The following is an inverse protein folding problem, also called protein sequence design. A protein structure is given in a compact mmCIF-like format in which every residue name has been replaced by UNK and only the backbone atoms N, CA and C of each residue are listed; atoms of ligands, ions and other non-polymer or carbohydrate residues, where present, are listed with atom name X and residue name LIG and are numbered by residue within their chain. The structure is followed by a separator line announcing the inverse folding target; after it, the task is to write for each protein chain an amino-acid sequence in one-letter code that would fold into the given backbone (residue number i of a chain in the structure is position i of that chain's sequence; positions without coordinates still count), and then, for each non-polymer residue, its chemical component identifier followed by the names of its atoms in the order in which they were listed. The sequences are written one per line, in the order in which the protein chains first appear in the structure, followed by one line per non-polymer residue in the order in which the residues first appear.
data_IF_588643311483
#
_entry.id   IF_588643311483
#
_cell.length_a   1.000
_cell.length_b   1.000
_cell.length_c   1.000
_cell.angle_alpha   90.00
_cell.angle_beta   90.00
_cell.angle_gamma   90.00
#
_symmetry.space_group_name_H-M   'P 1'
#
loop_
_entity.id
_entity.type
_entity.pdbx_description
1 polymer ?
#
# COMPACT_ATOMS: atom_id res chain seq x y z
N UNK A 1 -38.08 52.63 -39.17
CA UNK A 1 -38.10 50.77 -38.63
C UNK A 1 -37.28 50.22 -39.24
N UNK A 2 -36.38 49.83 -37.77
CA UNK A 2 -35.24 48.47 -37.74
C UNK A 2 -34.70 48.55 -36.29
N UNK A 3 -35.33 47.62 -35.34
CA UNK A 3 -35.11 47.59 -34.25
C UNK A 3 -33.97 46.44 -33.67
N UNK A 4 -32.80 47.23 -33.27
CA UNK A 4 -31.74 46.41 -32.79
C UNK A 4 -32.22 45.76 -31.48
N UNK A 5 -31.99 44.59 -31.27
CA UNK A 5 -32.16 43.70 -30.55
C UNK A 5 -30.40 43.14 -30.19
N UNK A 6 -30.30 44.03 -28.40
CA UNK A 6 -29.25 43.54 -28.36
C UNK A 6 -29.26 42.24 -27.06
N UNK A 7 -28.58 41.12 -27.99
CA UNK A 7 -28.83 39.54 -27.56
C UNK A 7 -27.53 39.45 -26.64
N UNK A 8 -27.69 39.27 -25.50
CA UNK A 8 -26.94 38.99 -24.10
C UNK A 8 -26.86 37.49 -24.37
N UNK A 9 -25.09 37.45 -24.98
CA UNK A 9 -24.64 35.97 -24.74
C UNK A 9 -23.76 36.30 -23.79
N UNK A 10 -24.59 35.06 -22.51
CA UNK A 10 -24.49 34.55 -21.14
C UNK A 10 -23.35 33.59 -21.81
N UNK A 11 -22.00 33.69 -22.03
CA UNK A 11 -20.68 32.47 -21.96
C UNK A 11 -20.81 32.05 -20.40
N UNK A 12 -21.50 31.30 -20.34
CA UNK A 12 -21.12 30.33 -19.12
C UNK A 12 -19.21 29.45 -19.29
N UNK A 13 -18.60 30.37 -18.35
CA UNK A 13 -17.32 30.29 -17.93
C UNK A 13 -17.57 28.32 -17.32
N UNK A 14 -17.58 27.61 -17.81
CA UNK A 14 -17.12 25.98 -17.33
C UNK A 14 -15.85 26.28 -16.51
N UNK A 15 -15.86 26.75 -15.29
CA UNK A 15 -14.75 26.90 -14.72
C UNK A 15 -14.40 25.36 -14.16
N UNK A 16 -13.25 24.25 -14.64
CA UNK A 16 -13.19 23.19 -14.20
C UNK A 16 -13.09 23.20 -12.82
N UNK A 17 -13.73 23.23 -11.59
CA UNK A 17 -13.14 22.77 -10.63
C UNK A 17 -11.95 22.12 -10.31
N UNK A 18 -10.65 22.38 -10.02
CA UNK A 18 -10.28 20.76 -9.85
C UNK A 18 -10.97 20.61 -8.39
N UNK A 19 -11.17 19.45 -8.52
CA UNK A 19 -11.63 18.10 -7.82
C UNK A 19 -10.43 18.20 -6.67
N UNK A 20 -10.19 18.66 -5.35
CA UNK A 20 -9.02 18.31 -4.55
C UNK A 20 -9.51 16.97 -3.83
N UNK A 21 -8.01 16.32 -4.89
CA UNK A 21 -7.85 14.97 -4.22
C UNK A 21 -8.31 15.62 -2.53
N UNK A 22 -8.04 14.61 -1.87
CA UNK A 22 -8.28 14.52 -0.75
C UNK A 22 -6.96 14.22 -0.38
N UNK A 23 -6.14 15.06 0.41
CA UNK A 23 -5.11 14.93 1.08
C UNK A 23 -4.85 13.32 1.38
N UNK A 24 -4.37 12.73 1.19
CA UNK A 24 -4.03 11.31 1.42
C UNK A 24 -2.77 11.53 2.61
N UNK A 25 -3.40 11.55 3.83
CA UNK A 25 -2.03 12.11 4.98
C UNK A 25 -1.79 10.52 5.27
N UNK A 26 -0.48 10.55 3.92
CA UNK A 26 0.57 9.62 4.19
C UNK A 26 1.73 9.79 5.38
N UNK A 27 1.73 10.84 6.30
CA UNK A 27 2.37 11.11 7.65
C UNK A 27 1.80 10.10 8.19
N UNK A 28 0.44 10.19 8.75
CA UNK A 28 0.14 8.90 9.85
C UNK A 28 0.18 7.89 9.30
N UNK A 29 0.84 7.13 8.27
CA UNK A 29 1.29 5.57 8.02
C UNK A 29 2.25 5.68 8.75
N UNK A 30 3.38 6.68 9.16
CA UNK A 30 4.49 6.29 9.77
C UNK A 30 4.16 6.39 10.75
N UNK A 31 3.19 6.33 11.68
CA UNK A 31 2.99 6.70 13.36
C UNK A 31 2.42 4.76 13.70
N UNK A 32 2.51 4.29 12.84
CA UNK A 32 1.83 2.72 12.99
C UNK A 32 3.19 1.93 13.05
N UNK A 33 2.58 0.96 14.29
CA UNK A 33 3.57 0.01 14.99
C UNK A 33 2.54 -1.55 15.01
N UNK A 34 3.30 -2.55 14.57
CA UNK A 34 3.20 -3.82 13.65
C UNK A 34 3.59 -4.87 14.13
N UNK A 35 3.09 -5.71 14.58
CA UNK A 35 4.00 -7.40 15.28
C UNK A 35 4.22 -7.88 13.47
N UNK A 36 5.90 -8.07 13.71
CA UNK A 36 6.29 -8.52 12.75
C UNK A 36 6.51 -9.83 12.52
N UNK A 37 6.10 -10.23 11.50
CA UNK A 37 5.91 -11.82 10.67
C UNK A 37 6.44 -12.74 11.87
N UNK A 38 6.03 -13.85 12.53
CA UNK A 38 6.60 -14.76 13.00
C UNK A 38 8.28 -14.39 13.92
N UNK A 39 7.81 -12.92 14.23
CA UNK A 39 9.21 -12.46 15.16
C UNK A 39 8.60 -11.89 16.41
N UNK A 40 8.87 -11.94 17.83
CA UNK A 40 8.57 -11.06 18.73
C UNK A 40 8.38 -9.45 19.00
N UNK A 41 9.34 -8.98 17.78
CA UNK A 41 9.60 -7.76 17.63
C UNK A 41 8.53 -6.93 16.93
N UNK A 42 8.96 -5.54 17.13
CA UNK A 42 7.83 -4.93 16.53
C UNK A 42 8.46 -4.30 14.87
N UNK A 43 7.69 -4.09 13.77
CA UNK A 43 7.81 -3.39 12.88
C UNK A 43 7.38 -1.85 13.42
N UNK A 44 8.10 -0.96 13.87
CA UNK A 44 7.93 0.38 13.36
C UNK A 44 7.81 1.14 12.36
N UNK A 45 6.28 1.71 11.54
CA UNK A 45 6.88 2.56 10.63
C UNK A 45 8.00 3.84 10.44
N UNK A 46 7.72 4.09 11.51
CA UNK A 46 8.32 5.56 11.36
C UNK A 46 10.01 5.74 11.04
N UNK A 47 10.63 4.05 10.74
CA UNK A 47 11.75 3.77 10.51
C UNK A 47 12.07 4.01 8.71
N UNK A 48 10.81 4.20 8.04
CA UNK A 48 10.66 4.33 7.28
C UNK A 48 10.13 5.81 6.53
N UNK A 49 10.23 6.64 7.35
CA UNK A 49 9.72 7.93 7.06
C UNK A 49 11.18 8.86 6.36
N UNK A 50 10.70 9.86 5.61
CA UNK A 50 11.37 10.13 4.41
C UNK A 50 12.08 9.40 3.65
N UNK A 51 12.06 7.70 3.70
CA UNK A 51 12.91 7.24 2.80
C UNK A 51 11.70 6.60 1.67
N UNK A 52 12.43 6.27 0.40
CA UNK A 52 11.23 5.44 -1.04
C UNK A 52 11.13 4.33 -0.03
N UNK A 53 9.79 3.95 -0.33
CA UNK A 53 8.82 2.55 0.23
C UNK A 53 8.00 2.12 -0.80
N UNK A 54 8.18 1.02 -1.13
CA UNK A 54 7.33 0.18 -1.29
C UNK A 54 6.69 -1.04 -0.39
N UNK A 55 4.80 -0.46 -0.78
CA UNK A 55 4.18 -1.54 0.11
C UNK A 55 3.41 -2.78 -0.56
N UNK A 56 3.59 -3.80 -0.20
CA UNK A 56 2.94 -4.68 -0.71
C UNK A 56 2.05 -5.31 -0.03
N UNK A 57 0.66 -5.62 -0.55
CA UNK A 57 -0.02 -6.86 -0.02
C UNK A 57 0.29 -8.32 -0.16
N UNK A 58 0.05 -8.91 0.28
CA UNK A 58 0.62 -10.90 -0.20
C UNK A 58 -0.53 -11.16 0.05
N UNK A 59 0.26 -12.40 -0.62
CA UNK A 59 -0.83 -13.82 -0.25
C UNK A 59 -0.24 -15.24 -0.40
N UNK A 60 -0.09 -15.84 0.39
CA UNK A 60 0.55 -17.38 0.61
C UNK A 60 0.62 -18.29 -1.07
N UNK A 61 -0.95 -18.62 -1.07
CA UNK A 61 -1.72 -18.90 -1.88
C UNK A 61 -2.37 -18.62 -3.20
N UNK A 62 -1.37 -16.94 -3.87
CA UNK A 62 -1.85 -16.53 -4.65
C UNK A 62 -1.33 -16.98 -5.96
N UNK A 63 -1.83 -16.87 -7.50
CA UNK A 63 -1.72 -16.75 -9.19
C UNK A 63 -0.16 -15.82 -8.50
N UNK A 64 -0.06 -15.29 -8.09
CA UNK A 64 1.24 -13.80 -8.26
C UNK A 64 2.27 -14.27 -7.08
N UNK A 65 2.04 -15.34 -6.45
CA UNK A 65 2.90 -15.88 -5.32
C UNK A 65 4.44 -15.67 -5.97
N UNK A 66 4.61 -16.25 -7.12
CA UNK A 66 6.22 -15.74 -7.91
C UNK A 66 6.81 -14.68 -7.83
N UNK A 67 5.52 -13.73 -7.76
CA UNK A 67 6.41 -12.20 -7.42
C UNK A 67 7.33 -11.87 -6.58
N UNK A 68 7.22 -12.81 -5.48
CA UNK A 68 7.82 -12.94 -4.28
C UNK A 68 9.45 -12.78 -4.53
N UNK A 69 9.75 -13.54 -5.68
CA UNK A 69 11.16 -13.73 -6.13
C UNK A 69 11.99 -12.29 -6.27
N UNK A 70 11.09 -11.68 -7.92
CA UNK A 70 11.22 -10.75 -8.50
C UNK A 70 11.05 -9.57 -7.40
N UNK A 71 10.62 -8.94 -6.14
CA UNK A 71 10.33 -8.16 -5.13
C UNK A 71 11.83 -8.02 -4.19
N UNK A 72 12.19 -9.88 -3.85
CA UNK A 72 13.41 -9.81 -3.45
C UNK A 72 14.45 -9.49 -4.11
N UNK A 73 14.53 -9.99 -5.35
CA UNK A 73 15.41 -9.28 -6.18
C UNK A 73 15.86 -7.82 -6.41
N UNK A 74 14.43 -7.14 -6.34
CA UNK A 74 14.34 -5.74 -6.22
C UNK A 74 15.02 -4.83 -4.90
N UNK A 75 14.30 -5.89 -3.37
CA UNK A 75 15.13 -5.20 -2.57
C UNK A 75 16.30 -5.84 -2.19
N UNK A 76 16.84 -6.81 -2.79
CA UNK A 76 18.21 -6.63 -2.51
C UNK A 76 19.26 -5.81 -3.75
N UNK A 77 18.50 -5.43 -5.07
CA UNK A 77 19.07 -4.49 -5.69
C UNK A 77 19.41 -3.12 -5.31
N UNK A 78 18.11 -2.31 -4.48
CA UNK A 78 17.85 -1.18 -3.85
C UNK A 78 17.75 -1.02 -2.83
N UNK A 79 18.13 -1.86 -1.69
CA UNK A 79 18.10 -2.41 -0.17
C UNK A 79 19.45 -0.87 0.21
N UNK A 80 20.83 -0.84 -0.67
CA UNK A 80 21.63 -0.36 -0.26
C UNK A 80 21.71 1.26 -1.21
N UNK A 81 20.56 1.47 -1.97
CA UNK A 81 19.93 2.83 -1.90
C UNK A 81 18.85 3.14 -1.57
N UNK A 82 18.73 2.29 -0.28
CA UNK A 82 17.71 3.19 0.51
C UNK A 82 15.95 3.32 0.04
N UNK A 83 15.74 2.18 -1.00
CA UNK A 83 14.58 1.44 -1.04
C UNK A 83 14.17 0.53 -0.48
N UNK A 84 13.50 0.90 0.27
CA UNK A 84 12.60 -0.18 1.62
C UNK A 84 10.94 -0.76 1.14
N UNK A 85 11.12 -1.84 1.40
CA UNK A 85 9.81 -3.34 0.74
C UNK A 85 9.16 -3.21 2.16
N UNK A 86 7.80 -3.11 2.09
CA UNK A 86 7.34 -3.87 2.91
C UNK A 86 6.09 -4.64 2.86
N UNK A 87 5.96 -5.98 2.80
CA UNK A 87 5.15 -6.48 2.69
C UNK A 87 4.04 -7.09 3.69
N UNK A 88 2.45 -6.81 3.86
CA UNK A 88 1.63 -7.38 4.28
C UNK A 88 0.80 -8.47 4.07
N UNK A 89 0.76 -9.27 4.58
CA UNK A 89 0.09 -10.52 4.16
C UNK A 89 -1.41 -10.47 4.44
N UNK A 90 -2.51 -10.83 3.49
CA UNK A 90 -3.94 -10.61 3.90
C UNK A 90 -4.78 -12.00 3.52
N UNK A 91 -5.59 -12.56 4.03
CA UNK A 91 -6.54 -12.93 3.84
C UNK A 91 -8.37 -12.80 3.05
N UNK A 92 -7.91 -11.69 2.56
CA UNK A 92 -9.27 -10.58 2.42
C UNK A 92 -9.66 -10.50 0.75
N UNK A 93 -8.54 -11.63 0.26
CA UNK A 93 -8.25 -11.95 -1.01
C UNK A 93 -8.64 -14.11 -1.00
N UNK A 94 -8.96 -14.32 -0.07
CA UNK A 94 -9.16 -15.95 0.59
C UNK A 94 -8.10 -16.90 -0.22
N UNK A 95 -7.05 -15.94 0.19
CA UNK A 95 -5.55 -16.68 -0.42
C UNK A 95 -4.31 -16.72 0.27
N UNK A 96 -4.22 -16.24 1.80
CA UNK A 96 -3.53 -16.25 2.60
C UNK A 96 -3.71 -17.61 3.73
N UNK A 97 -2.45 -18.24 3.71
CA UNK A 97 -2.60 -19.14 4.72
C UNK A 97 -3.18 -18.66 5.82
N UNK A 98 -4.05 -19.75 6.61
CA UNK A 98 -4.83 -19.49 8.13
C UNK A 98 -3.84 -19.55 9.26
N UNK A 99 -2.72 -19.99 8.97
CA UNK A 99 -1.38 -20.26 9.87
C UNK A 99 -0.41 -19.41 9.65
N UNK A 100 -0.10 -18.40 10.56
CA UNK A 100 1.38 -17.39 10.81
C UNK A 100 2.17 -18.18 10.36
N UNK A 101 2.51 -19.11 11.12
CA UNK A 101 3.85 -19.98 10.85
C UNK A 101 3.83 -21.04 9.31
N UNK A 102 2.98 -20.94 8.65
CA UNK A 102 2.79 -21.70 7.46
C UNK A 102 2.63 -20.25 6.41
N UNK A 103 2.79 -18.87 6.71
CA UNK A 103 2.53 -17.54 6.12
C UNK A 103 4.16 -17.35 5.70
N UNK A 104 4.85 -17.34 7.11
CA UNK A 104 6.27 -17.40 7.08
C UNK A 104 7.17 -17.89 6.49
N UNK A 105 6.84 -19.51 6.92
CA UNK A 105 7.35 -20.35 5.80
C UNK A 105 7.42 -20.32 4.18
N UNK A 106 6.46 -19.60 3.89
CA UNK A 106 6.01 -19.78 2.07
C UNK A 106 7.24 -18.01 2.14
N UNK A 107 6.98 -17.18 2.96
CA UNK A 107 7.70 -16.29 2.78
C UNK A 107 9.32 -16.22 2.80
N UNK A 108 9.53 -16.53 3.94
CA UNK A 108 11.32 -16.60 4.58
C UNK A 108 12.04 -18.30 4.03
N UNK A 109 11.34 -19.06 4.23
CA UNK A 109 12.07 -20.30 3.81
C UNK A 109 11.75 -21.46 2.33
N UNK A 110 10.35 -20.68 1.53
CA UNK A 110 10.40 -20.86 0.25
C UNK A 110 10.90 -20.06 -0.77
N UNK A 111 10.51 -18.97 -0.89
CA UNK A 111 10.87 -17.85 -1.52
C UNK A 111 12.09 -16.67 -0.80
N UNK A 112 12.62 -16.85 -0.08
CA UNK A 112 13.78 -16.45 0.70
C UNK A 112 13.50 -15.11 0.99
N UNK A 113 12.24 -14.66 1.07
CA UNK A 113 12.43 -13.01 1.38
C UNK A 113 13.24 -12.56 2.49
N UNK A 114 13.55 -11.67 2.38
CA UNK A 114 14.79 -10.81 3.13
C UNK A 114 14.16 -9.39 3.60
N UNK A 115 13.14 -8.67 3.22
CA UNK A 115 12.68 -7.34 3.20
C UNK A 115 11.94 -7.73 4.62
N UNK A 116 11.00 -6.74 4.99
CA UNK A 116 10.10 -6.58 6.46
C UNK A 116 8.87 -7.29 5.98
N UNK A 117 8.05 -7.77 6.45
CA UNK A 117 7.02 -8.45 6.72
C UNK A 117 5.91 -8.42 7.49
N UNK A 118 5.10 -7.83 8.07
CA UNK A 118 4.09 -7.91 9.25
C UNK A 118 3.23 -8.97 9.41
N UNK A 119 2.88 -9.03 10.34
CA UNK A 119 1.52 -10.18 10.63
C UNK A 119 0.42 -10.18 9.71
N UNK A 120 -0.61 -10.70 8.96
CA UNK A 120 -1.65 -10.98 8.62
C UNK A 120 -2.22 -9.48 9.04
N UNK A 121 -2.65 -8.93 7.92
CA UNK A 121 -3.70 -7.84 8.86
C UNK A 121 -5.08 -7.97 7.14
N UNK A 122 -6.07 -7.21 7.59
CA UNK A 122 -6.98 -7.05 6.57
C UNK A 122 -6.55 -5.58 6.15
N UNK A 123 -6.75 -5.44 4.52
CA UNK A 123 -6.09 -4.55 3.83
C UNK A 123 -7.15 -4.00 3.04
N UNK A 124 -8.46 -4.47 3.01
CA UNK A 124 -9.97 -3.44 2.40
C UNK A 124 -11.00 -3.90 3.27
N UNK A 125 -12.12 -3.14 2.70
CA UNK A 125 -13.38 -3.41 3.76
C UNK A 125 -13.11 -2.44 4.58
N UNK A 126 -14.55 -2.81 5.29
CA UNK A 126 -14.72 -1.66 6.54
C UNK A 126 -13.26 -1.67 8.06
N UNK A 127 -13.33 -3.19 7.78
CA UNK A 127 -12.15 -3.93 8.79
C UNK A 127 -10.67 -3.51 8.34
N UNK A 128 -10.44 -2.42 7.28
CA UNK A 128 -9.03 -2.81 6.85
C UNK A 128 -8.71 -2.09 8.05
N UNK A 129 -6.76 -2.13 8.19
CA UNK A 129 -6.30 -1.56 8.99
C UNK A 129 -6.35 -0.06 8.40
N UNK A 130 -6.16 0.69 9.55
CA UNK A 130 -5.75 2.21 9.09
C UNK A 130 -4.46 2.92 7.91
N UNK A 131 -3.00 1.95 8.09
CA UNK A 131 -2.23 1.87 7.07
C UNK A 131 -2.44 1.32 6.03
N UNK A 132 -4.04 0.84 5.16
CA UNK A 132 -4.62 0.77 4.04
C UNK A 132 -5.52 1.96 3.92
N UNK A 133 -6.28 2.22 4.53
CA UNK A 133 -7.15 3.38 4.90
C UNK A 133 -6.60 4.87 4.50
N UNK A 134 -5.51 4.64 4.84
CA UNK A 134 -4.41 6.11 4.60
C UNK A 134 -3.80 6.08 3.22
N UNK A 135 -3.33 4.94 2.49
CA UNK A 135 -2.72 5.08 1.29
C UNK A 135 -3.52 4.25 0.04
N UNK A 136 -4.99 4.20 0.81
CA UNK A 136 -5.73 3.54 -0.55
C UNK A 136 -6.88 4.73 -0.88
#
# INVERSE_FOLDING_TARGET
MKNMLLGLLATSLLVCQPLLAKDVDSAALFDHQLPRLHSSDTLDMSQFKGHPMLVVNTASYCGFTGQFEGLEALHQQYKDQDLHLVGFPSHDFSQEADDEAETAKMCFVNFGVTFDMSQPIAVRGADAHPIFKEIT
#
